data_IF_747167013167
#
_entry.id   IF_747167013167
#
_cell.length_a   1.000
_cell.length_b   1.000
_cell.length_c   1.000
_cell.angle_alpha   90.00
_cell.angle_beta   90.00
_cell.angle_gamma   90.00
#
_symmetry.space_group_name_H-M   'P 1'
#
loop_
_entity.id
_entity.type
_entity.pdbx_description
1 polymer ?
#
# COMPACT_ATOMS: atom_id res chain seq x y z
N UNK A 1 -16.21 11.67 17.01
CA UNK A 1 -15.60 11.12 16.42
C UNK A 1 -13.97 11.56 16.29
N UNK A 2 -13.00 11.24 16.94
CA UNK A 2 -11.89 11.56 16.88
C UNK A 2 -11.75 11.11 15.07
N UNK A 3 -10.67 12.22 14.72
CA UNK A 3 -10.04 11.74 13.48
C UNK A 3 -9.09 10.97 13.56
N UNK A 4 -9.15 9.70 12.16
CA UNK A 4 -7.74 8.95 12.06
C UNK A 4 -6.44 9.88 11.78
N UNK A 5 -5.40 9.32 12.42
CA UNK A 5 -4.18 9.72 12.29
C UNK A 5 -3.33 8.66 11.62
N UNK A 6 -2.34 9.45 10.66
CA UNK A 6 -1.40 8.66 9.64
C UNK A 6 -0.50 8.18 10.68
N UNK A 7 0.15 8.88 11.80
CA UNK A 7 0.55 7.78 12.54
C UNK A 7 0.33 6.82 13.21
N UNK A 8 -1.05 7.15 13.40
CA UNK A 8 -1.65 5.56 14.18
C UNK A 8 -1.93 4.55 12.83
N UNK A 9 -2.05 4.98 11.99
CA UNK A 9 -2.30 3.67 10.75
C UNK A 9 -0.81 3.52 10.91
N UNK A 10 -0.01 3.99 10.62
CA UNK A 10 1.26 3.09 10.25
C UNK A 10 1.44 2.16 11.35
N UNK A 11 0.99 2.54 12.75
CA UNK A 11 1.11 1.45 13.72
C UNK A 11 0.29 0.36 13.42
N UNK A 12 -1.05 0.42 12.96
CA UNK A 12 -1.71 -0.79 12.74
C UNK A 12 -0.77 -1.73 11.87
N UNK A 13 -0.53 -0.36 10.55
CA UNK A 13 0.19 -2.02 9.56
C UNK A 13 1.02 -2.87 9.64
N UNK A 14 2.18 -1.54 10.74
CA UNK A 14 3.30 -2.20 11.34
C UNK A 14 2.91 -3.83 11.96
N UNK A 15 1.91 -3.73 13.20
CA UNK A 15 1.33 -4.75 14.60
C UNK A 15 0.86 -5.90 13.21
N UNK A 16 0.21 -5.38 12.08
CA UNK A 16 -0.51 -6.58 11.17
C UNK A 16 0.62 -7.19 10.50
N UNK A 17 1.85 -6.82 9.74
CA UNK A 17 2.76 -6.47 9.06
C UNK A 17 3.67 -8.17 10.42
N UNK A 18 4.18 -7.71 11.58
CA UNK A 18 5.09 -7.97 12.36
C UNK A 18 4.52 -9.06 13.18
N UNK A 19 3.21 -9.17 13.68
CA UNK A 19 2.46 -10.48 14.15
C UNK A 19 1.91 -10.11 16.14
N UNK A 20 3.05 -8.39 16.19
CA UNK A 20 3.02 -8.13 17.44
C UNK A 20 3.80 -6.81 18.01
N UNK A 21 2.92 -6.43 19.32
CA UNK A 21 3.62 -4.66 19.36
C UNK A 21 4.97 -4.57 19.45
N UNK A 22 5.69 -5.57 20.01
CA UNK A 22 7.30 -5.42 20.07
C UNK A 22 7.91 -5.31 18.98
N UNK A 23 7.67 -6.43 17.66
CA UNK A 23 8.32 -6.02 16.55
C UNK A 23 7.95 -5.11 15.91
N UNK A 24 6.45 -4.54 15.82
CA UNK A 24 5.85 -3.76 15.17
C UNK A 24 6.76 -2.01 15.80
N UNK A 25 6.75 -2.13 17.08
CA UNK A 25 7.86 -1.15 17.81
C UNK A 25 9.16 -1.07 17.53
N UNK A 26 9.77 -2.39 17.04
CA UNK A 26 11.36 -2.69 16.62
C UNK A 26 11.16 -1.68 15.15
N UNK A 27 10.15 -2.34 14.10
CA UNK A 27 10.34 -2.11 13.02
C UNK A 27 10.19 -0.11 12.83
N UNK A 28 9.03 0.44 13.63
CA UNK A 28 9.30 1.55 14.10
C UNK A 28 9.91 2.77 14.47
N UNK A 29 11.03 1.92 14.88
CA UNK A 29 12.09 2.55 16.03
C UNK A 29 11.74 3.39 17.06
N UNK A 30 10.37 3.03 17.69
CA UNK A 30 9.96 3.58 19.06
C UNK A 30 9.65 2.29 20.25
N UNK A 31 8.89 3.18 21.23
CA UNK A 31 8.62 2.24 22.26
C UNK A 31 7.66 1.14 22.26
N UNK A 32 7.45 0.39 22.67
CA UNK A 32 6.18 -0.73 23.05
C UNK A 32 5.40 -0.14 23.47
N UNK A 33 5.66 1.46 24.74
CA UNK A 33 3.99 1.81 25.02
C UNK A 33 3.54 2.81 23.95
N UNK A 34 4.59 3.44 23.36
CA UNK A 34 3.92 4.37 21.95
C UNK A 34 3.33 3.46 20.90
N UNK A 35 3.40 2.29 20.73
CA UNK A 35 2.95 1.13 20.27
C UNK A 35 1.33 1.57 20.48
N UNK A 36 1.20 0.42 21.73
CA UNK A 36 0.08 0.30 22.70
C UNK A 36 -1.04 1.62 22.57
N UNK A 37 0.21 2.96 23.29
CA UNK A 37 -0.89 4.34 22.88
C UNK A 37 -1.12 4.66 21.67
N UNK A 38 -1.02 4.41 20.28
CA UNK A 38 -1.32 4.66 19.24
C UNK A 38 -2.18 4.11 18.83
N UNK A 39 -2.14 2.42 19.19
CA UNK A 39 -3.30 1.28 18.83
C UNK A 39 -4.50 2.26 19.71
N UNK A 40 -4.45 2.76 21.10
CA UNK A 40 -5.73 2.51 21.83
C UNK A 40 -6.30 4.04 20.97
N UNK A 41 -5.51 5.11 20.90
CA UNK A 41 -6.36 6.05 20.07
C UNK A 41 -6.67 5.71 18.99
N UNK A 42 -6.20 4.75 17.87
CA UNK A 42 -6.79 4.72 16.77
C UNK A 42 -8.69 3.58 17.02
N UNK A 43 -8.50 2.70 18.28
CA UNK A 43 -9.57 1.66 18.62
C UNK A 43 -10.41 3.09 18.91
N UNK A 44 -10.27 4.03 19.71
CA UNK A 44 -11.25 4.88 20.34
C UNK A 44 -11.57 5.60 18.94
N UNK A 45 -10.63 5.81 17.96
CA UNK A 45 -11.29 6.29 16.63
C UNK A 45 -11.95 5.85 15.84
N UNK A 46 -12.22 4.24 15.93
CA UNK A 46 -12.70 3.89 15.43
C UNK A 46 -14.23 3.18 15.85
N UNK A 47 -13.61 3.07 17.53
CA UNK A 47 -15.17 2.47 18.61
C UNK A 47 -14.88 1.10 18.34
N UNK A 48 -13.84 0.55 18.37
CA UNK A 48 -13.91 -0.91 18.19
C UNK A 48 -12.28 -1.42 18.70
N UNK A 49 -12.27 -2.67 19.22
CA UNK A 49 -10.84 -3.47 18.96
C UNK A 49 -10.88 -3.88 17.59
N UNK A 50 -9.29 -3.62 17.45
CA UNK A 50 -8.29 -4.04 16.21
C UNK A 50 -7.84 -4.77 16.01
N UNK A 51 -7.12 -5.69 17.51
CA UNK A 51 -6.20 -6.60 17.46
C UNK A 51 -6.47 -7.49 18.97
N UNK A 52 -6.95 -8.81 18.51
CA UNK A 52 -7.09 -9.97 19.18
C UNK A 52 -5.59 -10.28 20.19
N UNK A 53 -5.51 -10.14 21.59
CA UNK A 53 -4.15 -10.81 21.90
C UNK A 53 -4.60 -12.52 22.00
N UNK A 54 -3.53 -13.17 21.84
CA UNK A 54 -3.35 -14.80 21.25
C UNK A 54 -1.93 -14.87 22.02
N UNK A 55 -1.49 -16.28 22.58
CA UNK A 55 -0.85 -17.00 22.72
C UNK A 55 0.06 -16.71 21.62
N UNK A 56 -0.23 -16.65 20.29
CA UNK A 56 1.00 -16.56 18.86
C UNK A 56 1.10 -15.15 18.36
N UNK A 57 0.38 -14.38 19.43
CA UNK A 57 0.82 -12.91 18.95
C UNK A 57 -0.34 -12.14 18.75
N UNK A 58 -0.81 -11.04 18.32
CA UNK A 58 -1.90 -10.30 17.10
C UNK A 58 -2.88 -10.81 16.43
N UNK A 59 -3.69 -11.26 16.57
CA UNK A 59 -4.86 -11.27 15.34
C UNK A 59 -5.75 -10.68 15.27
N UNK A 60 -6.46 -10.04 13.90
CA UNK A 60 -6.72 -9.24 13.75
C UNK A 60 -8.51 -9.11 13.89
N UNK A 61 -9.16 -8.48 14.34
CA UNK A 61 -10.21 -8.51 14.20
C UNK A 61 -11.11 -7.96 12.83
N UNK A 62 -12.31 -8.41 12.72
CA UNK A 62 -13.36 -8.33 11.38
C UNK A 62 -12.88 -6.43 11.09
N UNK A 63 -12.93 -5.59 12.18
CA UNK A 63 -12.67 -3.71 12.29
C UNK A 63 -11.76 -3.70 11.57
N UNK A 64 -10.47 -4.39 12.22
CA UNK A 64 -9.02 -4.34 11.59
C UNK A 64 -9.11 -4.69 10.39
N UNK A 65 -9.29 -6.00 9.54
CA UNK A 65 -9.63 -6.20 8.49
C UNK A 65 -10.53 -5.54 7.35
N UNK A 66 -10.92 -4.59 7.68
CA UNK A 66 -11.71 -3.50 7.14
C UNK A 66 -11.15 -2.38 6.94
N UNK A 67 -10.11 -2.25 8.19
CA UNK A 67 -9.00 -1.12 8.25
C UNK A 67 -8.25 -1.01 7.29
N UNK A 68 -7.70 -2.22 7.40
CA UNK A 68 -6.21 -2.63 6.88
C UNK A 68 -5.59 -2.35 4.80
N UNK A 69 -6.89 -2.55 4.24
CA UNK A 69 -6.82 -1.50 3.05
C UNK A 69 -6.98 -0.44 2.70
N UNK A 70 -8.17 0.48 3.64
CA UNK A 70 -7.48 2.34 3.82
C UNK A 70 -6.40 2.75 4.28
N UNK A 71 -5.87 1.76 5.41
CA UNK A 71 -4.50 2.35 5.90
C UNK A 71 -3.40 1.51 4.48
N UNK A 72 -3.82 1.19 3.86
CA UNK A 72 -2.78 0.74 2.98
C UNK A 72 -2.83 2.06 1.67
N UNK A 73 -3.63 1.79 0.78
CA UNK A 73 -4.11 2.90 -0.08
C UNK A 73 -3.32 4.50 0.65
N UNK A 74 -3.77 4.55 1.94
CA UNK A 74 -2.84 6.31 2.39
C UNK A 74 -1.68 6.32 2.66
N UNK A 75 -0.77 4.83 2.64
CA UNK A 75 0.82 4.40 2.64
C UNK A 75 0.61 4.90 1.41
N UNK A 76 0.12 4.22 0.20
CA UNK A 76 1.36 3.92 -0.59
C UNK A 76 0.60 5.53 -1.37
N UNK A 77 -0.39 6.37 -1.04
CA UNK A 77 -0.31 8.00 -1.48
C UNK A 77 0.61 8.65 -1.27
N UNK A 78 0.66 8.46 0.23
CA UNK A 78 1.92 9.03 0.43
C UNK A 78 3.56 8.83 0.24
N UNK A 79 3.82 7.49 -0.08
CA UNK A 79 4.92 6.95 -0.82
C UNK A 79 5.21 7.33 -1.91
N UNK A 80 4.32 7.54 -2.76
CA UNK A 80 3.56 7.80 -4.12
C UNK A 80 4.11 9.44 -3.93
N UNK A 81 3.58 10.20 -3.24
CA UNK A 81 4.06 11.51 -3.39
C UNK A 81 5.09 12.08 -3.15
N UNK A 82 6.01 11.15 -2.23
CA UNK A 82 7.57 11.65 -1.44
C UNK A 82 8.70 11.05 -3.07
N UNK A 83 8.22 10.23 -3.36
CA UNK A 83 8.99 10.07 -5.12
C UNK A 83 8.39 11.43 -5.81
N UNK A 84 7.54 11.41 -5.83
CA UNK A 84 7.44 12.78 -7.03
C UNK A 84 8.18 13.89 -6.74
N UNK A 85 7.91 14.47 -4.89
CA UNK A 85 8.61 15.56 -4.30
C UNK A 85 10.23 15.42 -4.64
N UNK A 86 11.04 14.09 -4.19
CA UNK A 86 12.32 14.03 -4.53
C UNK A 86 12.45 13.99 -5.29
N UNK A 87 11.57 14.13 -6.57
CA UNK A 87 12.41 13.54 -7.81
C UNK A 87 12.74 12.37 -8.34
N UNK A 88 12.81 11.59 -7.83
CA UNK A 88 13.27 9.93 -8.05
C UNK A 88 12.74 9.51 -9.07
N UNK A 89 11.00 9.52 -9.77
CA UNK A 89 10.26 9.75 -10.89
C UNK A 89 10.52 10.22 -11.72
N UNK A 90 11.30 11.60 -11.55
CA UNK A 90 12.08 11.94 -12.90
C UNK A 90 12.82 11.88 -13.64
N UNK A 91 13.62 10.67 -12.61
CA UNK A 91 14.94 9.94 -13.12
C UNK A 91 14.68 8.82 -13.79
N UNK A 92 13.51 8.49 -13.29
CA UNK A 92 13.18 7.21 -14.31
C UNK A 92 12.73 7.24 -16.42
N UNK A 93 13.66 6.97 -16.66
CA UNK A 93 13.29 6.98 -18.27
C UNK A 93 14.01 5.94 -18.97
N UNK A 94 13.39 5.50 -20.09
CA UNK A 94 13.70 4.45 -21.21
C UNK A 94 12.69 3.90 -22.14
N UNK A 95 13.05 2.95 -21.96
CA UNK A 95 11.25 1.98 -22.77
C UNK A 95 10.82 1.00 -22.48
N UNK A 96 9.75 1.03 -22.19
CA UNK A 96 9.13 -0.31 -21.29
C UNK A 96 8.25 -0.32 -22.36
N UNK A 97 8.79 -2.03 -22.58
CA UNK A 97 7.81 -2.63 -23.94
C UNK A 97 6.41 -3.78 -23.12
N UNK A 98 5.49 -3.41 -23.21
CA UNK A 98 4.17 -4.40 -22.79
C UNK A 98 3.43 -5.03 -23.49
N UNK A 99 3.78 -6.37 -23.71
CA UNK A 99 2.48 -7.15 -24.67
C UNK A 99 1.28 -7.53 -23.57
N UNK A 100 0.20 -7.61 -24.11
CA UNK A 100 -1.13 -7.97 -23.61
C UNK A 100 -1.68 -8.99 -24.85
N UNK A 101 -2.51 -9.88 -24.19
CA UNK A 101 -3.18 -10.94 -24.64
C UNK A 101 -4.58 -9.90 -25.13
N UNK A 102 -4.98 -10.29 -26.54
CA UNK A 102 -6.15 -9.73 -26.87
C UNK A 102 -7.51 -10.04 -26.21
N UNK A 103 -7.67 -9.66 -25.16
CA UNK A 103 -8.70 -9.89 -24.09
C UNK A 103 -9.45 -8.85 -24.19
N UNK A 104 -10.58 -8.34 -25.22
CA UNK A 104 -11.31 -6.92 -25.39
C UNK A 104 -11.90 -6.42 -23.46
N UNK A 105 -12.68 -6.85 -22.72
CA UNK A 105 -12.93 -6.56 -21.34
C UNK A 105 -11.84 -6.16 -20.63
N UNK A 106 -10.72 -7.10 -20.63
CA UNK A 106 -9.17 -6.46 -19.63
C UNK A 106 -8.72 -5.16 -20.36
N UNK A 107 -8.67 -5.36 -21.69
CA UNK A 107 -7.99 -3.68 -22.05
C UNK A 107 -8.42 -2.79 -21.85
N UNK A 108 -10.02 -2.20 -21.36
CA UNK A 108 -10.03 -1.06 -21.27
C UNK A 108 -9.67 -0.40 -20.41
N UNK A 109 -9.65 -1.15 -19.08
CA UNK A 109 -9.13 -0.99 -17.65
C UNK A 109 -7.36 -0.88 -17.49
N UNK A 110 -7.15 -1.59 -18.07
CA UNK A 110 -5.42 -1.50 -18.76
C UNK A 110 -5.22 -0.87 -19.25
N UNK A 111 -5.47 0.16 -20.69
CA UNK A 111 -5.07 1.01 -21.34
C UNK A 111 -5.21 2.23 -20.13
N UNK A 112 -6.47 2.66 -19.48
CA UNK A 112 -6.74 3.43 -18.81
C UNK A 112 -5.37 3.52 -17.69
N UNK A 113 -5.05 2.47 -16.94
CA UNK A 113 -3.90 2.33 -16.31
C UNK A 113 -2.44 2.54 -16.71
N UNK A 114 -2.33 2.41 -17.92
CA UNK A 114 -1.55 2.91 -18.58
C UNK A 114 -0.41 3.66 -19.03
N UNK A 115 -2.42 4.64 -19.17
CA UNK A 115 -2.18 5.79 -19.24
C UNK A 115 -2.07 6.49 -18.14
N UNK A 116 -2.40 6.40 -16.67
CA UNK A 116 -2.25 7.05 -15.75
C UNK A 116 -0.59 7.11 -15.37
N UNK A 117 -0.19 5.62 -15.59
CA UNK A 117 1.50 5.60 -15.82
C UNK A 117 2.45 6.20 -16.64
N UNK A 118 1.78 6.35 -17.67
CA UNK A 118 2.57 7.21 -18.74
C UNK A 118 2.69 9.31 -18.28
N UNK A 119 1.44 9.53 -17.89
CA UNK A 119 1.31 10.69 -17.43
C UNK A 119 2.28 10.64 -16.01
N UNK A 120 2.35 9.69 -15.13
CA UNK A 120 3.12 9.52 -14.10
C UNK A 120 4.91 9.93 -14.10
N UNK A 121 5.34 9.00 -15.50
CA UNK A 121 6.47 8.85 -15.79
C UNK A 121 6.49 9.45 -17.10
N UNK A 122 6.39 10.34 -17.11
CA UNK A 122 6.66 11.05 -18.78
C UNK A 122 8.15 10.83 -19.48
N UNK A 123 8.64 10.51 -18.86
CA UNK A 123 10.59 10.39 -19.57
C UNK A 123 10.54 8.86 -19.82
N UNK A 124 9.31 8.00 -19.76
CA UNK A 124 9.50 6.62 -20.22
C UNK A 124 8.64 6.46 -21.02
N UNK A 125 9.12 6.05 -22.25
CA UNK A 125 8.09 5.57 -23.75
C UNK A 125 7.81 4.10 -23.26
N UNK A 126 6.52 4.07 -23.71
CA UNK A 126 5.89 2.67 -23.58
C UNK A 126 5.41 2.38 -24.74
N UNK A 127 5.66 0.81 -25.34
CA UNK A 127 5.97 0.48 -26.60
C UNK A 127 4.74 -0.96 -26.11
N UNK A 128 3.21 -0.33 -25.92
CA UNK A 128 2.10 -1.23 -25.96
C UNK A 128 1.80 -2.26 -27.27
N UNK A 129 2.07 -3.45 -27.31
CA UNK A 129 1.32 -4.31 -28.52
C UNK A 129 0.87 -5.42 -28.06
N UNK A 130 -0.43 -5.45 -28.70
CA UNK A 130 -1.50 -6.43 -28.50
C UNK A 130 -1.79 -7.56 -29.33
N UNK A 131 -0.97 -8.61 -28.67
CA UNK A 131 -1.13 -9.98 -29.77
C UNK A 131 -1.76 -11.22 -29.17
N UNK A 132 -2.52 -12.11 -30.20
CA UNK A 132 -3.39 -13.17 -29.95
C UNK A 132 -2.53 -14.07 -29.32
N UNK A 133 -1.01 -14.22 -29.58
CA UNK A 133 0.03 -15.36 -28.98
C UNK A 133 0.54 -14.88 -27.49
N UNK A 134 0.49 -15.86 -26.58
CA UNK A 134 0.94 -15.67 -25.64
C UNK A 134 2.69 -15.93 -25.87
N UNK A 135 2.93 -14.67 -25.14
CA UNK A 135 4.36 -14.31 -25.43
C UNK A 135 5.09 -15.35 -24.06
N UNK A 136 6.87 -16.25 -24.34
CA UNK A 136 6.95 -16.56 -23.59
C UNK A 136 8.00 -15.80 -23.18
N UNK A 137 8.30 -15.62 -22.09
CA UNK A 137 9.73 -15.06 -21.90
C UNK A 137 11.07 -15.60 -21.37
N UNK A 138 10.83 -16.92 -21.75
CA UNK A 138 12.31 -17.49 -21.06
C UNK A 138 13.41 -17.00 -22.05
#
# INVERSE_FOLDING_TARGET
MEQLDWDDLKVLLACSRFGSTRSAAAALKVSNSTVHRKLESLEDAVEGRLFDRTPDGLLATALCEELLPIAKVVEDTISDGQLRLTGRDALLAGKLKVSLANFAPLNAVLFEKLNEFSLSYPRIQLDVKASNYVVDFS
#
